data_IF_262680856447
#
_entry.id   IF_262680856447
#
_cell.length_a   1.000
_cell.length_b   1.000
_cell.length_c   1.000
_cell.angle_alpha   90.00
_cell.angle_beta   90.00
_cell.angle_gamma   90.00
#
_symmetry.space_group_name_H-M   'P 1'
#
loop_
_entity.id
_entity.type
_entity.pdbx_description
1 polymer ?
#
# COMPACT_ATOMS: atom_id res chain seq x y z
N UNK A 1 23.98 0.58 21.30
CA UNK A 1 22.36 0.67 21.79
C UNK A 1 21.73 2.61 21.30
N UNK A 2 22.38 3.44 22.01
CA UNK A 2 21.59 4.94 21.79
C UNK A 2 21.67 5.65 20.78
N UNK A 3 22.67 5.45 19.28
CA UNK A 3 22.24 6.01 18.22
C UNK A 3 21.46 5.59 17.40
N UNK A 4 20.97 4.23 17.22
CA UNK A 4 20.70 3.34 16.44
C UNK A 4 18.78 3.72 16.85
N UNK A 5 18.60 3.86 18.16
CA UNK A 5 17.27 4.34 18.68
C UNK A 5 17.08 5.76 17.88
N UNK A 6 18.04 6.94 18.37
CA UNK A 6 18.00 8.34 17.66
C UNK A 6 17.67 8.04 15.87
N UNK A 7 18.49 7.57 14.86
CA UNK A 7 17.90 6.84 14.44
C UNK A 7 16.80 6.29 14.00
N UNK A 8 16.53 5.37 14.65
CA UNK A 8 14.87 5.10 13.94
C UNK A 8 14.14 6.09 14.54
N UNK A 9 14.20 7.15 15.78
CA UNK A 9 13.30 8.07 16.11
C UNK A 9 13.22 9.10 14.55
N UNK A 10 14.70 9.24 14.52
CA UNK A 10 14.60 10.57 13.04
C UNK A 10 13.86 10.53 12.20
N UNK A 11 14.07 8.93 11.52
CA UNK A 11 13.62 8.32 10.47
C UNK A 11 12.05 8.47 10.58
N UNK A 12 11.60 7.48 11.65
CA UNK A 12 10.13 7.83 11.93
C UNK A 12 9.68 9.11 11.78
N UNK A 13 9.99 10.02 12.49
CA UNK A 13 9.61 11.36 12.40
C UNK A 13 9.58 12.08 11.08
N UNK A 14 10.06 11.63 10.50
CA UNK A 14 10.26 12.32 8.89
C UNK A 14 9.30 11.29 8.04
N UNK A 15 9.83 10.35 8.19
CA UNK A 15 8.41 9.49 7.10
C UNK A 15 7.16 9.36 8.00
N UNK A 16 6.28 9.52 9.12
CA UNK A 16 5.30 10.04 9.72
C UNK A 16 4.78 11.65 9.68
N UNK A 17 5.71 12.44 9.46
CA UNK A 17 5.61 13.70 8.90
C UNK A 17 5.18 13.93 7.20
N UNK A 18 5.63 13.37 6.54
CA UNK A 18 5.30 13.11 5.00
C UNK A 18 3.69 12.56 4.97
N UNK A 19 3.71 11.43 5.95
CA UNK A 19 2.13 10.92 5.30
C UNK A 19 1.52 11.66 6.48
N UNK A 20 1.30 12.01 7.26
CA UNK A 20 0.55 12.99 7.78
C UNK A 20 0.00 14.17 6.65
N UNK A 21 1.41 14.86 6.40
CA UNK A 21 0.79 15.89 5.17
C UNK A 21 0.32 15.50 4.56
N UNK A 22 0.59 14.46 3.81
CA UNK A 22 -0.29 13.90 2.61
C UNK A 22 -1.21 13.62 3.02
N UNK A 23 -2.04 12.76 3.67
CA UNK A 23 -3.15 12.52 4.82
C UNK A 23 -3.81 13.89 4.85
N UNK A 24 -3.60 15.10 5.36
CA UNK A 24 -4.14 16.39 5.38
C UNK A 24 -4.98 16.76 4.21
N UNK A 25 -4.28 16.74 3.29
CA UNK A 25 -4.45 17.65 2.01
C UNK A 25 -5.44 16.91 1.08
N UNK A 26 -5.25 15.42 1.37
CA UNK A 26 -6.76 14.77 0.63
C UNK A 26 -7.82 14.14 1.11
N UNK A 27 -8.78 13.86 0.16
CA UNK A 27 -9.96 13.05 0.38
C UNK A 27 -9.12 12.03 0.36
N UNK A 28 -9.67 11.04 1.34
CA UNK A 28 -9.28 9.73 2.14
C UNK A 28 -10.44 8.87 2.05
N UNK A 29 -10.34 7.20 1.24
CA UNK A 29 -11.35 6.25 1.87
C UNK A 29 -10.46 6.04 3.42
N UNK A 30 -11.41 5.66 4.29
CA UNK A 30 -11.33 4.66 5.30
C UNK A 30 -10.29 3.43 5.33
N UNK A 31 -10.92 2.80 4.04
CA UNK A 31 -10.10 1.63 4.09
C UNK A 31 -8.90 1.96 3.43
N UNK A 32 -8.38 3.35 2.40
CA UNK A 32 -6.81 3.26 2.38
C UNK A 32 -6.30 3.90 3.53
N UNK A 33 -6.59 4.37 4.47
CA UNK A 33 -6.26 4.91 5.21
C UNK A 33 -5.96 3.39 6.17
N UNK A 34 -6.81 2.91 6.37
CA UNK A 34 -6.10 1.49 7.73
C UNK A 34 -4.91 0.94 6.75
N UNK A 35 -5.24 0.86 5.58
CA UNK A 35 -3.57 0.11 4.60
C UNK A 35 -2.96 0.92 4.85
N UNK A 36 -2.88 1.93 4.58
CA UNK A 36 -1.67 3.49 4.91
C UNK A 36 -0.99 3.09 5.81
N UNK A 37 -1.76 3.40 7.05
CA UNK A 37 -1.79 2.99 8.12
C UNK A 37 -1.02 1.83 8.90
N UNK A 38 -1.19 0.60 8.74
CA UNK A 38 -0.59 -0.78 8.44
C UNK A 38 0.76 -1.16 7.90
N UNK A 39 1.06 0.06 6.86
CA UNK A 39 1.94 -0.39 6.26
C UNK A 39 3.24 0.50 6.94
N UNK A 40 2.22 2.04 7.39
CA UNK A 40 3.81 2.57 8.04
C UNK A 40 3.86 2.34 9.50
N UNK A 41 3.08 1.34 10.23
CA UNK A 41 3.26 0.76 11.54
C UNK A 41 4.32 -0.38 11.64
N UNK A 42 4.40 -0.89 9.93
CA UNK A 42 5.50 -2.19 9.67
C UNK A 42 6.62 -1.22 9.61
N UNK A 43 6.36 -0.17 8.41
CA UNK A 43 7.82 0.55 8.35
C UNK A 43 9.15 1.41 9.40
N UNK A 44 7.74 1.50 10.59
CA UNK A 44 8.46 1.98 11.97
C UNK A 44 9.54 0.59 12.39
N UNK A 45 9.04 -0.42 12.30
CA UNK A 45 9.79 -1.91 12.85
C UNK A 45 11.05 -2.33 11.86
N UNK A 46 10.49 -1.52 10.47
CA UNK A 46 11.80 -1.83 9.83
C UNK A 46 12.87 -0.63 9.27
N UNK A 47 12.31 0.42 9.95
CA UNK A 47 13.19 1.70 9.58
C UNK A 47 14.11 1.90 10.09
N UNK A 48 15.21 1.09 10.75
CA UNK A 48 16.67 0.97 11.32
C UNK A 48 17.40 0.02 10.65
N UNK A 49 16.77 -1.31 10.18
CA UNK A 49 17.66 -2.01 10.04
C UNK A 49 18.52 -1.75 8.46
N UNK A 50 18.20 -1.15 7.80
CA UNK A 50 19.04 -0.85 6.61
C UNK A 50 20.15 0.16 7.08
N UNK A 51 20.28 1.07 7.80
CA UNK A 51 21.16 1.67 7.98
C UNK A 51 22.00 1.06 9.18
N UNK A 52 21.26 0.55 9.82
CA UNK A 52 22.39 -0.86 10.94
C UNK A 52 23.32 -1.73 9.96
N UNK A 53 22.04 -2.17 8.89
CA UNK A 53 23.54 -3.31 8.08
C UNK A 53 23.99 -2.52 7.56
N UNK A 54 24.03 -1.35 6.91
CA UNK A 54 25.09 -0.21 6.13
C UNK A 54 26.39 0.14 7.12
N UNK A 55 25.92 0.36 8.30
CA UNK A 55 27.20 0.92 8.91
C UNK A 55 27.51 0.04 10.08
N UNK A 56 27.06 -1.24 10.72
CA UNK A 56 27.32 -2.16 11.42
C UNK A 56 27.71 -3.40 10.68
N UNK A 57 28.99 -3.32 10.62
CA UNK A 57 29.84 -4.62 10.02
C UNK A 57 29.47 -5.97 10.43
N UNK A 58 29.31 -6.03 11.65
CA UNK A 58 29.11 -7.10 12.61
C UNK A 58 27.22 -7.17 13.25
N UNK A 59 26.49 -6.48 12.17
CA UNK A 59 25.21 -6.29 12.20
C UNK A 59 24.82 -7.98 12.16
N UNK A 60 24.12 -8.58 13.49
CA UNK A 60 24.01 -9.78 13.17
C UNK A 60 22.81 -10.39 12.41
N UNK A 61 22.42 -9.94 11.80
CA UNK A 61 21.07 -10.12 10.53
C UNK A 61 20.00 -9.49 10.79
N UNK A 62 19.46 -9.98 9.81
CA UNK A 62 18.09 -9.89 9.74
C UNK A 62 17.13 -10.91 9.45
N UNK A 63 16.37 -11.62 10.14
CA UNK A 63 15.48 -13.10 9.90
C UNK A 63 14.12 -12.42 9.69
N UNK A 64 13.66 -12.35 8.22
CA UNK A 64 12.31 -11.36 8.38
C UNK A 64 11.85 -12.60 6.77
N UNK A 65 11.07 -14.01 7.71
CA UNK A 65 10.52 -15.03 6.48
C UNK A 65 12.24 -16.13 6.13
N UNK A 66 11.66 -15.91 4.68
CA UNK A 66 12.65 -16.95 3.65
C UNK A 66 13.95 -15.48 4.06
N UNK A 67 13.84 -14.79 4.39
CA UNK A 67 15.43 -13.81 3.89
C UNK A 67 15.66 -13.50 5.46
N UNK A 68 16.95 -14.51 5.01
CA UNK A 68 17.83 -14.46 6.77
C UNK A 68 18.97 -14.30 5.71
N UNK A 69 19.71 -13.08 6.41
CA UNK A 69 20.54 -12.36 6.54
C UNK A 69 21.32 -11.92 7.00
N UNK A 70 22.69 -11.74 6.70
CA UNK A 70 23.74 -11.08 7.73
C UNK A 70 24.39 -9.75 7.41
N UNK A 71 24.90 -9.31 7.99
CA UNK A 71 25.84 -8.00 8.21
C UNK A 71 25.14 -7.18 7.02
N UNK A 72 26.13 -6.84 5.65
CA UNK A 72 25.97 -5.65 5.07
C UNK A 72 24.71 -6.52 3.51
N UNK A 73 24.93 -7.73 3.81
CA UNK A 73 23.85 -8.26 2.84
C UNK A 73 22.39 -7.93 2.81
N UNK A 74 22.04 -7.55 3.92
CA UNK A 74 20.59 -7.06 4.53
C UNK A 74 20.47 -5.83 4.32
N UNK A 75 21.36 -5.01 3.91
CA UNK A 75 21.36 -3.49 3.47
C UNK A 75 20.05 -3.46 2.19
N UNK A 76 20.20 -3.85 0.98
CA UNK A 76 19.40 -3.65 0.03
C UNK A 76 17.98 -4.75 0.31
N UNK A 77 18.10 -5.97 0.52
CA UNK A 77 16.14 -5.95 0.92
C UNK A 77 15.86 -5.20 2.09
N UNK A 78 16.52 -5.25 3.00
CA UNK A 78 15.64 -4.40 4.18
C UNK A 78 15.39 -2.81 3.69
N UNK A 79 16.34 -2.34 2.63
CA UNK A 79 15.93 -0.79 1.75
C UNK A 79 14.42 -0.70 1.21
N UNK A 80 14.79 -2.12 0.33
CA UNK A 80 13.32 -2.46 -0.79
C UNK A 80 12.40 -2.74 -0.37
N UNK A 81 12.49 -3.17 1.11
CA UNK A 81 10.88 -3.56 1.60
C UNK A 81 10.65 -2.13 2.26
N UNK A 82 11.22 -1.87 2.85
CA UNK A 82 11.00 -0.44 3.98
C UNK A 82 10.63 0.97 2.50
N UNK A 83 11.53 0.65 1.34
CA UNK A 83 10.81 1.87 0.89
C UNK A 83 9.27 1.10 0.24
N UNK A 84 9.60 -0.05 -0.38
CA UNK A 84 7.97 -0.86 -0.47
C UNK A 84 6.85 -0.27 0.42
N UNK A 85 6.90 -0.22 1.47
CA UNK A 85 6.03 -0.04 2.43
C UNK A 85 5.74 1.14 2.57
N UNK A 86 6.53 1.85 2.77
CA UNK A 86 6.35 3.50 2.76
C UNK A 86 5.70 3.60 1.40
N UNK A 87 6.20 3.28 0.05
CA UNK A 87 5.71 3.56 -0.96
C UNK A 87 3.84 3.19 -1.34
N UNK A 88 3.80 2.08 -0.70
CA UNK A 88 2.50 1.55 -0.51
C UNK A 88 1.58 2.32 0.31
N UNK A 89 1.98 2.52 1.55
CA UNK A 89 1.40 3.28 2.48
C UNK A 89 1.20 4.87 1.41
N UNK A 90 1.98 5.66 1.09
CA UNK A 90 1.59 6.91 0.05
C UNK A 90 0.63 6.47 -0.90
N UNK A 91 0.58 5.35 -1.67
CA UNK A 91 0.02 5.21 -3.32
C UNK A 91 -1.67 4.84 -2.65
N UNK A 92 -1.95 4.36 -1.14
CA UNK A 92 -2.95 4.35 -1.08
C UNK A 92 -3.47 5.18 -0.57
N UNK A 93 -2.69 5.85 -0.21
CA UNK A 93 -3.82 7.87 0.42
C UNK A 93 -3.64 8.32 -1.12
N UNK A 94 -2.66 8.01 -1.80
CA UNK A 94 -2.88 9.51 -3.03
C UNK A 94 -3.15 9.11 -3.87
N UNK A 95 -3.40 7.86 -4.61
CA UNK A 95 -3.70 7.42 -6.01
C UNK A 95 -4.57 6.01 -6.11
N UNK A 96 -5.25 6.07 -5.07
CA UNK A 96 -6.04 5.38 -4.91
C UNK A 96 -6.69 4.13 -5.92
N UNK A 97 -6.72 4.29 -7.29
CA UNK A 97 -7.01 3.95 -8.39
C UNK A 97 -6.03 4.05 -9.29
N UNK A 98 -6.55 2.86 -10.26
CA UNK A 98 -5.71 2.34 -11.95
C UNK A 98 -4.50 1.27 -11.54
N UNK A 99 -3.86 1.40 -12.58
CA UNK A 99 -2.26 0.34 -12.44
C UNK A 99 -1.53 0.28 -11.73
N UNK A 100 -1.41 2.13 -10.51
CA UNK A 100 -0.88 1.36 -8.99
C UNK A 100 -1.30 1.00 -8.22
N UNK A 101 -2.30 0.72 -8.39
CA UNK A 101 -3.51 -0.44 -6.89
C UNK A 101 -2.63 -1.86 -7.72
N UNK A 102 -2.41 -2.22 -9.13
CA UNK A 102 -2.13 -3.76 -9.45
C UNK A 102 -0.47 -3.99 -9.28
N UNK A 103 0.01 -2.24 -9.04
CA UNK A 103 1.65 -2.92 -8.59
C UNK A 103 1.80 -3.11 -6.90
N UNK A 104 0.54 -2.15 -6.42
CA UNK A 104 0.44 -2.87 -4.77
C UNK A 104 0.27 -4.18 -4.62
N UNK A 105 -0.47 -4.76 -5.25
CA UNK A 105 -1.34 -5.97 -5.31
C UNK A 105 -0.26 -7.00 -5.68
N UNK A 106 0.61 -6.56 -6.50
CA UNK A 106 1.96 -7.81 -6.84
C UNK A 106 2.82 -7.78 -5.75
N UNK A 107 3.41 -6.81 -5.42
CA UNK A 107 4.61 -6.36 -4.26
C UNK A 107 4.11 -6.60 -3.26
N UNK A 108 2.91 -6.58 -2.59
CA UNK A 108 2.02 -6.77 -0.90
C UNK A 108 2.08 -8.50 -1.34
N UNK A 109 1.52 -8.85 -2.47
CA UNK A 109 1.32 -11.09 -2.71
C UNK A 109 2.25 -11.33 -2.58
N UNK A 110 3.56 -10.55 -3.00
CA UNK A 110 4.99 -10.94 -3.08
C UNK A 110 5.62 -11.19 -1.46
N UNK A 111 5.92 -10.00 -0.69
CA UNK A 111 6.01 -10.10 0.62
C UNK A 111 5.41 -10.75 1.80
N UNK A 112 3.94 -10.72 1.59
CA UNK A 112 3.13 -11.64 2.04
C UNK A 112 3.68 -12.92 2.34
N UNK A 113 3.70 -13.58 0.92
CA UNK A 113 4.01 -14.82 0.56
C UNK A 113 5.48 -15.33 1.16
N UNK A 114 6.21 -14.56 1.05
CA UNK A 114 7.57 -14.66 1.87
C UNK A 114 7.15 -14.54 3.22
N UNK A 115 6.58 -13.35 4.05
CA UNK A 115 6.73 -13.83 5.10
C UNK A 115 5.38 -15.20 5.76
N UNK A 116 4.16 -15.19 5.33
CA UNK A 116 3.31 -16.05 5.67
C UNK A 116 3.91 -17.74 5.29
N UNK A 117 4.75 -17.68 4.08
CA UNK A 117 5.09 -18.65 3.31
C UNK A 117 6.19 -19.72 4.50
N UNK A 118 7.34 -18.60 4.54
CA UNK A 118 8.15 -18.92 5.67
C UNK A 118 7.34 -19.40 7.29
N UNK A 119 6.07 -19.07 7.50
CA UNK A 119 5.37 -19.21 8.83
C UNK A 119 4.85 -20.74 8.71
N UNK A 120 4.67 -21.10 7.04
CA UNK A 120 3.68 -22.01 6.98
C UNK A 120 4.95 -23.37 7.01
N UNK A 121 6.15 -22.92 6.13
CA UNK A 121 7.28 -24.20 5.86
C UNK A 121 7.98 -24.60 7.34
N UNK A 122 8.28 -23.51 7.84
CA UNK A 122 9.05 -23.22 9.23
C UNK A 122 7.90 -23.94 10.18
N UNK A 123 6.98 -23.93 10.27
CA UNK A 123 5.72 -24.66 10.91
C UNK A 123 6.00 -25.71 11.46
N UNK A 124 6.66 -26.43 10.12
CA UNK A 124 6.69 -28.27 10.39
C UNK A 124 7.78 -28.06 11.65
N UNK A 125 8.80 -27.42 11.91
CA UNK A 125 9.82 -27.31 12.45
C UNK A 125 10.15 -27.45 13.53
N UNK A 126 8.98 -27.03 14.41
CA UNK A 126 9.32 -26.48 15.86
C UNK A 126 10.36 -25.39 16.12
N UNK A 127 11.06 -24.60 14.90
CA UNK A 127 11.94 -23.81 15.13
C UNK A 127 11.44 -22.07 14.71
N UNK A 128 10.44 -21.80 15.32
CA UNK A 128 9.81 -20.52 14.63
C UNK A 128 10.97 -19.58 15.09
N UNK A 129 11.78 -18.69 14.00
CA UNK A 129 12.51 -17.55 14.83
C UNK A 129 12.88 -16.58 13.91
N UNK A 130 12.40 -15.03 14.64
CA UNK A 130 12.41 -13.98 14.56
C UNK A 130 13.38 -13.18 14.88
N UNK A 131 13.98 -12.85 14.30
CA UNK A 131 15.59 -12.32 14.30
C UNK A 131 15.52 -10.86 14.29
N UNK A 132 15.56 -9.76 15.31
CA UNK A 132 15.36 -8.58 15.31
C UNK A 132 17.07 -8.05 15.33
N UNK A 133 18.17 -8.53 14.68
CA UNK A 133 19.29 -7.99 15.15
C UNK A 133 19.76 -7.22 16.11
N UNK A 134 19.24 -7.90 17.29
CA UNK A 134 19.65 -7.22 19.08
C UNK A 134 20.46 -8.35 19.52
N UNK A 135 20.48 -9.39 19.00
CA UNK A 135 20.36 -11.08 19.87
C UNK A 135 18.97 -11.33 20.67
N UNK A 136 18.15 -10.33 20.28
CA UNK A 136 16.94 -11.17 20.65
C UNK A 136 16.29 -11.11 19.76
N UNK A 137 16.39 -12.70 19.79
CA UNK A 137 15.64 -13.34 19.27
C UNK A 137 13.86 -14.31 19.70
N UNK A 138 12.95 -13.79 19.25
CA UNK A 138 11.52 -14.70 19.75
C UNK A 138 11.40 -15.76 18.96
N UNK A 139 11.35 -16.50 19.62
CA UNK A 139 10.94 -18.04 19.11
C UNK A 139 9.46 -18.38 19.38
N UNK A 140 9.15 -19.84 18.82
CA UNK A 140 7.77 -20.52 19.04
C UNK A 140 6.53 -20.02 18.76
N UNK A 141 5.79 -20.32 19.28
CA UNK A 141 4.37 -19.81 18.77
C UNK A 141 4.15 -18.21 18.69
N UNK A 142 4.80 -17.34 19.27
CA UNK A 142 4.56 -16.12 19.91
C UNK A 142 4.93 -15.27 18.13
N UNK A 143 6.45 -15.84 17.85
CA UNK A 143 7.08 -15.40 16.62
C UNK A 143 6.16 -15.62 15.41
N UNK A 144 5.63 -16.79 15.37
CA UNK A 144 4.57 -16.69 14.35
C UNK A 144 3.29 -15.91 14.62
N UNK A 145 2.74 -15.87 15.79
CA UNK A 145 1.51 -14.61 15.48
C UNK A 145 1.90 -13.08 15.34
N UNK A 146 3.36 -12.61 15.83
CA UNK A 146 3.95 -11.98 15.50
C UNK A 146 4.05 -11.42 13.99
N UNK A 147 4.54 -12.73 13.31
CA UNK A 147 5.17 -12.31 12.17
C UNK A 147 3.63 -12.35 10.82
N UNK A 148 2.64 -13.28 11.75
CA UNK A 148 1.44 -13.47 10.84
C UNK A 148 0.74 -12.21 11.19
N UNK A 149 0.76 -11.59 12.12
CA UNK A 149 -0.28 -10.40 12.54
C UNK A 149 0.28 -9.17 12.05
N UNK A 150 1.71 -9.08 12.33
CA UNK A 150 2.24 -7.82 12.39
C UNK A 150 3.27 -7.52 10.84
N UNK A 151 3.73 -9.23 9.98
CA UNK A 151 4.44 -8.70 8.88
C UNK A 151 3.56 -9.39 7.73
N UNK A 152 2.50 -10.32 8.03
CA UNK A 152 1.84 -10.69 7.01
C UNK A 152 0.58 -10.03 6.64
N UNK A 153 -0.16 -10.17 7.29
CA UNK A 153 -1.83 -9.67 7.38
C UNK A 153 -1.64 -8.44 6.85
N UNK A 154 -1.02 -7.18 6.90
CA UNK A 154 -1.12 -5.85 6.32
C UNK A 154 -0.82 -6.25 5.13
N UNK A 155 -0.15 -6.50 4.58
CA UNK A 155 0.03 -6.86 3.28
C UNK A 155 -0.87 -7.58 2.43
N UNK A 156 -1.50 -8.85 2.98
CA UNK A 156 -2.74 -9.28 2.87
C UNK A 156 -3.94 -8.31 2.31
N UNK A 157 -3.96 -7.94 3.96
CA UNK A 157 -5.62 -6.67 3.63
C UNK A 157 -4.82 -5.88 2.74
N UNK A 158 -3.65 -5.13 2.72
CA UNK A 158 -3.80 -4.10 1.35
C UNK A 158 -3.95 -4.67 0.01
N UNK A 159 -3.10 -6.20 -0.36
CA UNK A 159 -3.30 -6.45 -1.78
C UNK A 159 -5.04 -6.91 -1.92
N UNK A 160 -5.70 -7.42 -0.45
CA UNK A 160 -7.18 -7.46 -1.49
C UNK A 160 -8.05 -6.13 -1.32
N UNK A 161 -7.33 -5.51 -1.02
CA UNK A 161 -8.31 -3.82 -0.98
C UNK A 161 -7.78 -3.27 -2.56
N UNK A 162 -6.11 -3.63 -2.58
CA UNK A 162 -6.29 -2.72 -4.30
C UNK A 162 -6.64 -3.87 -5.00
N UNK A 163 -6.86 -5.25 -4.71
CA UNK A 163 -7.39 -5.76 -6.00
C UNK A 163 -8.64 -5.59 -6.16
N UNK A 164 -9.68 -5.21 -5.14
CA UNK A 164 -11.16 -4.82 -5.20
C UNK A 164 -10.89 -3.72 -6.07
N UNK A 165 -10.15 -2.55 -5.95
CA UNK A 165 -9.50 -1.51 -5.65
C UNK A 165 -9.86 -1.09 -7.62
N UNK A 166 -8.57 -2.11 -7.73
CA UNK A 166 -8.15 -2.40 -9.53
C UNK A 166 -9.64 -2.71 -10.37
N UNK A 167 -10.42 -3.68 -9.90
CA UNK A 167 -11.45 -4.15 -10.40
C UNK A 167 -12.87 -2.97 -11.05
N UNK A 168 -12.69 -2.32 -9.51
CA UNK A 168 -13.80 -1.21 -9.82
C UNK A 168 -13.86 0.10 -11.24
N UNK A 169 -12.31 -0.18 -11.70
CA UNK A 169 -12.14 1.02 -12.45
C UNK A 169 -12.52 0.14 -14.29
N UNK A 170 -13.01 -0.84 -14.15
CA UNK A 170 -13.06 -1.99 -15.54
C UNK A 170 -14.78 -1.69 -15.86
N UNK A 171 -15.20 -1.36 -14.68
CA UNK A 171 -16.80 -1.03 -15.75
C UNK A 171 -16.70 0.41 -16.13
N UNK A 172 -16.82 0.16 -16.84
CA UNK A 172 -17.21 0.78 -18.23
C UNK A 172 -18.32 1.48 -17.88
N UNK A 173 -19.03 2.46 -17.54
CA UNK A 173 -20.67 2.60 -17.53
C UNK A 173 -21.24 1.61 -18.86
N UNK A 174 -22.58 0.84 -18.99
CA UNK A 174 -23.20 0.08 -19.98
C UNK A 174 -23.52 1.17 -20.46
N UNK A 175 -22.86 1.25 -22.07
CA UNK A 175 -23.55 1.52 -22.86
C UNK A 175 -25.45 1.95 -23.09
N UNK A 176 -25.63 2.80 -22.22
CA UNK A 176 -27.40 2.91 -22.11
C UNK A 176 -27.84 4.15 -22.92
N UNK A 177 -26.92 4.92 -23.34
CA UNK A 177 -27.39 5.96 -24.55
C UNK A 177 -27.81 4.91 -26.24
N UNK A 178 -27.11 4.49 -26.59
CA UNK A 178 -27.39 3.51 -28.25
C UNK A 178 -28.95 3.05 -28.13
N UNK A 179 -29.39 2.75 -27.30
CA UNK A 179 -30.52 1.89 -27.68
C UNK A 179 -31.83 2.63 -26.87
N UNK A 180 -31.16 4.04 -26.68
CA UNK A 180 -32.79 5.23 -26.56
C UNK A 180 -33.15 6.63 -27.69
N UNK A 181 -31.67 6.14 -28.91
CA UNK A 181 -32.04 7.16 -29.72
C UNK A 181 -32.19 6.64 -31.07
N UNK A 182 -33.40 5.90 -30.95
CA UNK A 182 -34.27 5.22 -31.70
C UNK A 182 -35.52 4.40 -31.74
N UNK A 183 -36.23 5.64 -31.14
CA UNK A 183 -37.73 5.74 -31.10
C UNK A 183 -38.07 7.04 -30.63
N UNK A 184 -38.12 8.23 -31.93
CA UNK A 184 -39.08 9.17 -31.75
C UNK A 184 -38.86 9.99 -32.69
N UNK A 185 -38.86 8.87 -34.00
CA UNK A 185 -39.18 9.08 -35.65
C UNK A 185 -40.28 8.73 -36.09
N UNK A 186 -41.34 9.19 -35.08
CA UNK A 186 -42.24 8.50 -36.11
C UNK A 186 -43.41 9.51 -35.61
N UNK A 187 -44.07 10.17 -36.58
CA UNK A 187 -45.61 11.09 -36.60
C UNK A 187 -45.84 12.44 -36.02
N UNK A 188 -46.35 13.44 -36.66
CA UNK A 188 -46.89 14.66 -36.69
C UNK A 188 -46.69 15.37 -35.70
N UNK A 189 -46.83 16.62 -35.35
CA UNK A 189 -47.43 17.27 -36.91
C UNK A 189 -47.50 19.11 -36.83
N UNK A 190 -48.15 19.25 -38.10
CA UNK A 190 -47.89 20.68 -38.38
C UNK A 190 -47.67 21.45 -37.35
N UNK A 191 -47.12 23.04 -37.94
CA UNK A 191 -47.39 24.62 -37.59
C UNK A 191 -46.52 24.91 -36.50
N UNK A 192 -45.62 25.90 -36.68
CA UNK A 192 -45.86 27.17 -36.12
C UNK A 192 -44.96 27.99 -37.47
N UNK A 193 -45.69 28.81 -38.38
CA UNK A 193 -44.87 29.93 -38.86
C UNK A 193 -45.63 31.15 -38.26
N UNK A 194 -43.97 32.17 -38.16
CA UNK A 194 -44.21 33.44 -37.48
C UNK A 194 -44.52 33.56 -36.02
N UNK A 195 -43.16 34.32 -35.67
CA UNK A 195 -42.87 35.06 -34.97
C UNK A 195 -41.43 35.29 -34.35
N UNK A 196 -40.91 36.64 -34.13
CA UNK A 196 -41.13 37.51 -34.41
C UNK A 196 -39.49 38.19 -35.05
N UNK A 197 -38.87 39.26 -35.56
CA UNK A 197 -37.94 40.14 -35.55
C UNK A 197 -38.05 41.64 -34.54
N UNK A 198 -37.20 41.94 -34.58
CA UNK A 198 -36.98 43.29 -33.85
C UNK A 198 -36.68 43.48 -32.24
N UNK A 199 -35.79 44.51 -31.62
CA UNK A 199 -34.71 45.50 -32.80
C UNK A 199 -33.84 45.75 -31.64
N UNK A 200 -33.00 46.50 -32.53
CA UNK A 200 -31.87 47.30 -32.47
C UNK A 200 -31.86 48.20 -31.17
N UNK A 201 -31.09 48.68 -30.58
CA UNK A 201 -30.44 50.17 -30.57
C UNK A 201 -30.34 50.84 -28.93
N UNK A 202 -29.06 50.88 -28.50
CA UNK A 202 -29.09 52.14 -27.66
C UNK A 202 -29.24 52.02 -25.79
N UNK A 203 -28.12 51.95 -25.72
CA UNK A 203 -27.56 53.38 -24.90
C UNK A 203 -26.05 52.72 -24.37
#
# INVERSE_FOLDING_TARGET
>A
MAIWFWLALASNVVVWSIFFYLLSRRHWNVAALIVGILHMLFSVVLSVAPFRSFLDPHYPGLGLGFLRLKGLAVTLPATLIFGWAVAAAWLAISKGRGRWMTLIVVGDIFLALNFGGSTLLEGRSDNWRIDFGEGRSITGLASAFILLLFFTFPFVASAIWAARRSRSNGTAPPLTSDLQEKRSDTEDDTNDINSFCFSESGV
#
